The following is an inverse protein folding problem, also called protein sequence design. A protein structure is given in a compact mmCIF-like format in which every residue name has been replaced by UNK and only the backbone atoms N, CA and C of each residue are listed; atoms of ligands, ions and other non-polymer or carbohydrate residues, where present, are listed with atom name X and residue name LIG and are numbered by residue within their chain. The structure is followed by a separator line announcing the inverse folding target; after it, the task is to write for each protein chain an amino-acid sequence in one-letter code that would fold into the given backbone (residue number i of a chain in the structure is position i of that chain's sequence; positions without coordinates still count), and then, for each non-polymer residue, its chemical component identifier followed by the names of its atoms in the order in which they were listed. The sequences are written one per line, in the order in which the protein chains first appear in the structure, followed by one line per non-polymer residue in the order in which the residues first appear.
data_IF_645726167805
#
_entry.id   IF_645726167805
#
_cell.length_a   1.000
_cell.length_b   1.000
_cell.length_c   1.000
_cell.angle_alpha   90.00
_cell.angle_beta   90.00
_cell.angle_gamma   90.00
#
_symmetry.space_group_name_H-M   'P 1'
#
loop_
_entity.id
_entity.type
_entity.pdbx_description
1 polymer ?
#
# COMPACT_ATOMS: atom_id res chain seq x y z
N UNK A 1 -12.33 21.94 -3.52
CA UNK A 1 -12.71 22.34 -2.43
C UNK A 1 -13.41 23.40 -2.63
N UNK A 2 -13.71 24.59 -3.01
CA UNK A 2 -14.81 25.10 -3.63
C UNK A 2 -16.02 24.21 -3.79
N UNK A 3 -15.63 23.85 -5.02
CA UNK A 3 -17.18 23.03 -5.57
C UNK A 3 -17.96 22.20 -4.73
N UNK A 4 -16.75 21.29 -3.91
CA UNK A 4 -17.08 20.43 -2.81
C UNK A 4 -17.89 21.74 -1.91
N UNK A 5 -17.59 22.68 -1.33
CA UNK A 5 -18.12 23.52 -0.17
C UNK A 5 -19.72 24.29 -0.77
N UNK A 6 -19.06 24.61 -2.17
CA UNK A 6 -20.39 25.46 -3.13
C UNK A 6 -21.81 24.31 -3.05
N UNK A 7 -21.17 22.74 -3.18
CA UNK A 7 -22.13 21.65 -3.60
C UNK A 7 -23.24 21.54 -1.99
N UNK A 8 -22.59 21.90 -0.93
CA UNK A 8 -23.08 21.33 0.02
C UNK A 8 -24.12 22.60 0.63
N UNK A 9 -24.05 24.06 -0.24
CA UNK A 9 -24.74 24.78 0.02
C UNK A 9 -26.24 24.64 -0.99
N UNK A 10 -26.32 23.39 -1.57
CA UNK A 10 -27.46 23.14 -2.86
C UNK A 10 -27.85 21.94 -2.81
N UNK A 11 -27.32 21.36 -1.65
CA UNK A 11 -28.26 19.60 -1.27
C UNK A 11 -29.09 19.94 -0.45
N UNK A 12 -30.15 18.87 -0.45
CA UNK A 12 -31.28 18.74 0.54
C UNK A 12 -30.66 19.11 1.62
N UNK A 13 -31.52 19.20 2.41
CA UNK A 13 -31.34 19.35 4.06
C UNK A 13 -31.65 18.09 4.66
N UNK A 14 -32.20 17.11 4.20
CA UNK A 14 -32.37 15.77 4.92
C UNK A 14 -30.84 15.23 4.87
N UNK A 15 -29.84 15.22 3.67
CA UNK A 15 -29.18 14.80 3.03
C UNK A 15 -27.84 15.00 4.54
N UNK A 16 -28.20 16.15 4.81
CA UNK A 16 -27.70 16.84 5.82
C UNK A 16 -27.42 16.45 7.59
N UNK A 17 -28.71 15.92 7.34
CA UNK A 17 -29.78 15.71 8.55
C UNK A 17 -28.97 14.27 9.26
N UNK A 18 -29.18 13.53 7.82
CA UNK A 18 -29.14 11.83 7.97
C UNK A 18 -27.26 11.59 7.62
N UNK A 19 -26.61 12.69 6.81
CA UNK A 19 -25.06 11.77 7.26
C UNK A 19 -24.61 12.21 8.20
N UNK A 20 -23.39 11.81 9.10
CA UNK A 20 -22.71 12.72 10.35
C UNK A 20 -21.87 13.36 9.83
N UNK A 21 -22.14 14.07 10.97
CA UNK A 21 -21.40 16.06 10.36
C UNK A 21 -19.76 15.78 10.07
N UNK A 22 -19.41 14.65 10.95
CA UNK A 22 -17.58 14.22 10.62
C UNK A 22 -17.28 13.77 9.67
N UNK A 23 -18.43 12.94 8.61
CA UNK A 23 -18.25 12.42 7.41
C UNK A 23 -18.23 13.49 6.41
N UNK A 24 -19.07 14.45 6.65
CA UNK A 24 -19.20 15.53 5.92
C UNK A 24 -17.95 16.14 5.45
N UNK A 25 -17.60 17.03 7.18
CA UNK A 25 -16.20 17.80 7.20
C UNK A 25 -14.99 17.32 6.46
N UNK A 26 -14.84 15.67 6.96
CA UNK A 26 -14.20 14.32 6.28
C UNK A 26 -13.95 14.78 4.73
N UNK A 27 -14.82 14.51 4.41
CA UNK A 27 -15.37 14.71 2.56
C UNK A 27 -14.65 16.06 2.08
N UNK A 28 -14.63 17.20 2.61
CA UNK A 28 -14.42 18.86 2.20
C UNK A 28 -12.66 18.80 2.88
N UNK A 29 -12.15 18.49 3.49
CA UNK A 29 -11.28 18.56 4.04
C UNK A 29 -10.55 17.15 3.98
N UNK A 30 -10.45 16.16 4.09
CA UNK A 30 -8.99 15.05 4.32
C UNK A 30 -9.01 14.59 2.93
N UNK A 31 -10.44 14.26 2.50
CA UNK A 31 -11.16 13.47 1.08
C UNK A 31 -10.14 14.47 -0.12
N UNK A 32 -10.47 15.74 -0.09
CA UNK A 32 -10.08 16.58 -0.99
C UNK A 32 -8.37 16.42 -1.25
N UNK A 33 -7.61 16.94 0.30
CA UNK A 33 -6.67 16.56 0.46
C UNK A 33 -5.46 14.97 0.06
N UNK A 34 -6.32 14.10 0.40
CA UNK A 34 -6.02 12.49 0.25
C UNK A 34 -6.00 12.71 -1.34
N UNK A 35 -6.80 13.13 -2.16
CA UNK A 35 -6.77 12.98 -4.06
C UNK A 35 -5.41 14.03 -4.18
N UNK A 36 -5.31 15.18 -3.90
CA UNK A 36 -4.29 16.04 -4.35
C UNK A 36 -2.84 15.53 -3.92
N UNK A 37 -2.87 14.80 -3.01
CA UNK A 37 -1.38 14.26 -1.96
C UNK A 37 -0.91 13.01 -2.83
N UNK A 38 -2.63 12.00 -2.66
CA UNK A 38 -1.96 10.72 -3.81
C UNK A 38 -1.70 11.28 -5.51
N UNK A 39 -2.64 12.26 -6.00
CA UNK A 39 -1.63 12.57 -7.47
C UNK A 39 -0.09 12.90 -7.23
N UNK A 40 -0.22 14.26 -6.76
CA UNK A 40 1.12 14.57 -6.64
C UNK A 40 2.21 14.01 -6.23
N UNK A 41 2.14 12.51 -5.44
CA UNK A 41 3.06 11.57 -5.39
C UNK A 41 2.75 10.73 -6.21
N UNK A 42 1.86 10.22 -7.08
CA UNK A 42 1.90 9.37 -8.32
C UNK A 42 2.98 10.04 -8.86
N UNK A 43 2.73 11.28 -9.75
CA UNK A 43 3.41 12.12 -10.84
C UNK A 43 5.09 12.21 -10.34
N UNK A 44 5.13 12.48 -9.33
CA UNK A 44 6.70 12.33 -8.86
C UNK A 44 7.33 10.95 -8.69
N UNK A 45 6.60 10.45 -8.17
CA UNK A 45 6.81 8.98 -8.75
C UNK A 45 7.19 8.32 -9.36
N UNK A 46 6.36 8.63 -10.46
CA UNK A 46 6.26 7.48 -11.93
C UNK A 46 7.47 8.43 -12.45
N UNK A 47 7.06 9.97 -12.81
CA UNK A 47 8.35 10.91 -13.57
C UNK A 47 9.58 10.58 -12.72
N UNK A 48 9.77 10.59 -11.52
CA UNK A 48 11.41 9.85 -11.01
C UNK A 48 12.04 8.70 -10.82
N UNK A 49 10.30 7.79 -10.77
CA UNK A 49 11.19 6.09 -11.02
C UNK A 49 11.30 5.94 -12.80
N UNK A 50 10.58 6.78 -13.76
CA UNK A 50 11.22 6.22 -15.23
C UNK A 50 12.24 6.80 -15.35
N UNK A 51 12.84 8.32 -15.10
CA UNK A 51 14.04 9.32 -15.44
C UNK A 51 15.14 8.07 -14.56
N UNK A 52 14.40 7.94 -13.42
CA UNK A 52 15.74 6.87 -12.86
C UNK A 52 16.36 5.82 -13.34
N UNK A 53 15.02 4.65 -13.91
CA UNK A 53 15.28 3.63 -14.30
C UNK A 53 16.07 4.05 -15.61
N UNK A 54 15.63 4.54 -17.15
CA UNK A 54 16.22 5.26 -18.31
C UNK A 54 17.43 5.65 -17.96
N UNK A 55 17.44 6.93 -17.09
CA UNK A 55 18.70 7.10 -16.79
C UNK A 55 20.03 5.93 -16.17
N UNK A 56 19.48 5.35 -15.33
CA UNK A 56 20.94 4.42 -15.46
C UNK A 56 21.10 3.47 -16.29
N UNK A 57 19.79 2.86 -16.12
CA UNK A 57 19.73 2.02 -17.80
C UNK A 57 20.84 2.52 -18.58
N UNK A 58 20.64 3.33 -19.12
CA UNK A 58 21.51 3.78 -20.06
C UNK A 58 22.70 4.25 -19.88
N UNK A 59 23.29 5.01 -18.62
CA UNK A 59 24.61 4.69 -18.19
C UNK A 59 25.21 3.59 -17.89
N UNK A 60 24.68 2.31 -17.18
CA UNK A 60 25.14 1.31 -17.47
C UNK A 60 25.39 0.89 -18.75
N UNK A 61 24.92 0.41 -19.54
CA UNK A 61 24.89 0.15 -21.17
C UNK A 61 26.09 0.97 -21.52
N UNK A 62 26.37 2.29 -21.20
CA UNK A 62 27.46 2.42 -21.83
C UNK A 62 29.05 2.28 -21.22
N UNK A 63 28.77 1.44 -20.25
CA UNK A 63 29.88 1.37 -19.24
C UNK A 63 29.99 -0.43 -19.54
N UNK A 64 29.38 -1.23 -19.35
CA UNK A 64 29.70 -2.53 -19.83
C UNK A 64 28.35 -3.23 -19.90
N UNK A 65 27.57 -3.33 -20.98
CA UNK A 65 26.32 -3.97 -21.45
C UNK A 65 26.36 -5.63 -21.10
N UNK A 66 27.42 -5.98 -20.82
CA UNK A 66 27.00 -7.37 -19.72
C UNK A 66 26.69 -7.64 -18.53
N UNK A 67 27.22 -6.81 -18.07
CA UNK A 67 26.84 -6.52 -16.75
C UNK A 67 25.43 -5.74 -16.20
N UNK A 68 25.12 -5.16 -17.44
CA UNK A 68 23.68 -4.00 -17.70
C UNK A 68 22.65 -5.10 -17.50
N UNK A 69 22.81 -6.09 -18.28
CA UNK A 69 22.00 -7.00 -18.87
C UNK A 69 22.29 -8.28 -17.15
N UNK A 70 22.91 -8.97 -16.65
CA UNK A 70 22.73 -9.06 -15.59
C UNK A 70 21.88 -8.30 -14.21
N UNK A 71 22.20 -7.46 -14.27
CA UNK A 71 21.33 -6.42 -13.26
C UNK A 71 19.55 -6.49 -13.91
N UNK A 72 19.78 -6.13 -15.10
CA UNK A 72 17.92 -5.88 -15.60
C UNK A 72 17.39 -7.41 -14.99
N UNK A 73 17.73 -8.57 -15.30
CA UNK A 73 17.88 -10.18 -15.01
C UNK A 73 17.60 -10.28 -13.73
N UNK A 74 18.65 -9.61 -13.00
CA UNK A 74 18.69 -10.48 -11.40
C UNK A 74 17.60 -9.27 -10.99
N UNK A 75 17.29 -8.27 -11.41
CA UNK A 75 16.16 -6.75 -10.85
C UNK A 75 15.00 -7.52 -11.31
N UNK A 76 14.68 -8.31 -12.63
CA UNK A 76 13.00 -8.75 -12.44
C UNK A 76 12.83 -9.64 -11.49
N UNK A 77 14.03 -10.95 -11.69
CA UNK A 77 13.54 -11.91 -10.55
C UNK A 77 13.61 -11.29 -9.44
N UNK A 78 13.45 -9.93 -8.60
CA UNK A 78 13.85 -9.30 -7.49
C UNK A 78 12.12 -9.05 -7.39
N UNK A 79 11.64 -8.84 -8.41
CA UNK A 79 10.47 -7.94 -8.93
C UNK A 79 9.06 -9.43 -8.68
N UNK A 80 9.34 -10.37 -9.35
CA UNK A 80 8.87 -11.87 -8.89
C UNK A 80 8.90 -12.07 -7.75
N UNK A 81 10.04 -12.49 -7.06
CA UNK A 81 10.00 -12.67 -5.70
C UNK A 81 8.84 -11.82 -4.44
N UNK A 82 9.07 -10.69 -4.55
CA UNK A 82 8.83 -9.50 -4.12
C UNK A 82 6.63 -9.43 -4.30
N UNK A 83 6.67 -9.58 -5.65
CA UNK A 83 5.18 -9.75 -6.13
C UNK A 83 4.71 -11.13 -5.46
N UNK A 84 5.47 -11.91 -5.22
CA UNK A 84 4.61 -14.02 -4.80
C UNK A 84 4.57 -13.58 -3.44
N UNK A 85 5.57 -12.45 -2.92
CA UNK A 85 5.48 -12.40 -1.03
C UNK A 85 4.45 -11.58 -0.84
N UNK A 86 4.39 -10.78 -1.80
CA UNK A 86 3.28 -9.27 -1.74
C UNK A 86 1.95 -9.75 -1.38
N UNK A 87 1.66 -11.07 -2.81
CA UNK A 87 0.18 -11.39 -2.98
C UNK A 87 0.03 -12.78 -1.42
N UNK A 88 1.44 -13.30 -1.01
CA UNK A 88 1.01 -13.99 0.01
C UNK A 88 0.33 -13.41 1.33
N UNK A 89 1.35 -12.38 1.29
CA UNK A 89 0.95 -11.64 2.63
C UNK A 89 -0.11 -10.76 2.31
N UNK A 90 -0.77 -10.36 1.41
CA UNK A 90 -2.25 -9.70 1.33
C UNK A 90 -3.27 -10.44 1.58
N UNK A 91 -3.18 -11.77 1.22
CA UNK A 91 -4.35 -12.78 1.34
C UNK A 91 -4.31 -13.38 3.11
N UNK A 92 -3.40 -13.16 3.91
CA UNK A 92 -3.30 -13.08 5.08
C UNK A 92 -3.70 -12.32 5.55
N UNK A 93 -3.18 -11.02 5.49
CA UNK A 93 -4.40 -10.13 5.93
C UNK A 93 -5.12 -9.79 6.00
N UNK A 94 -6.05 -10.16 4.66
CA UNK A 94 -7.11 -10.07 4.16
C UNK A 94 -8.24 -10.76 5.41
N UNK A 95 -7.55 -11.92 5.33
CA UNK A 95 -8.43 -13.21 6.66
C UNK A 95 -7.76 -12.47 8.29
N UNK A 96 -6.89 -11.91 7.95
CA UNK A 96 -6.74 -11.81 9.56
C UNK A 96 -7.92 -10.31 10.06
N UNK A 97 -8.28 -9.25 8.92
CA UNK A 97 -8.90 -8.11 9.12
C UNK A 97 -10.61 -8.39 9.66
N UNK A 98 -10.96 -9.83 8.46
CA UNK A 98 -12.07 -10.29 8.17
C UNK A 98 -12.47 -10.94 9.61
N UNK A 99 -11.61 -11.91 10.66
CA UNK A 99 -11.78 -11.97 12.18
C UNK A 99 -11.95 -11.07 12.78
N UNK A 100 -11.37 -10.14 12.49
CA UNK A 100 -11.07 -8.81 13.64
C UNK A 100 -12.65 -8.35 13.55
N UNK A 101 -12.72 -7.87 12.45
CA UNK A 101 -14.43 -7.77 11.59
C UNK A 101 -15.87 -8.63 12.72
N UNK A 102 -15.48 -10.19 12.27
CA UNK A 102 -16.26 -11.40 13.32
C UNK A 102 -16.19 -11.27 14.66
N UNK A 103 -14.98 -10.74 15.62
CA UNK A 103 -14.67 -10.30 16.67
C UNK A 103 -15.85 -9.66 17.04
N UNK A 104 -15.54 -8.31 16.57
CA UNK A 104 -15.71 -6.83 16.67
C UNK A 104 -17.29 -7.12 17.04
N UNK A 105 -18.12 -7.57 16.01
CA UNK A 105 -19.41 -7.75 16.28
C UNK A 105 -20.07 -8.68 17.18
N UNK A 106 -19.19 -9.47 17.25
CA UNK A 106 -19.95 -10.68 18.66
C UNK A 106 -19.31 -9.86 19.68
N UNK A 107 -18.13 -9.27 19.79
CA UNK A 107 -18.21 -8.30 21.39
C UNK A 107 -19.20 -7.30 21.28
N UNK A 108 -19.59 -6.54 20.22
CA UNK A 108 -20.92 -5.36 20.30
C UNK A 108 -22.10 -6.10 20.85
N UNK A 109 -22.62 -7.58 19.81
CA UNK A 109 -24.18 -8.00 20.44
C UNK A 109 -23.62 -8.29 21.80
N UNK A 110 -22.81 -9.19 22.01
CA UNK A 110 -23.04 -9.46 23.66
C UNK A 110 -23.35 -8.43 24.31
N UNK A 111 -22.56 -7.29 24.57
CA UNK A 111 -22.09 -6.11 25.09
C UNK A 111 -23.32 -5.41 25.09
N UNK A 112 -23.91 -5.34 24.02
CA UNK A 112 -25.37 -4.56 23.60
C UNK A 112 -26.81 -5.14 24.19
N UNK A 113 -26.51 -6.38 24.28
CA UNK A 113 -27.27 -7.57 24.65
C UNK A 113 -26.72 -8.15 26.19
N UNK A 114 -26.13 -7.67 27.02
CA UNK A 114 -25.45 -7.98 28.13
C UNK A 114 -26.42 -8.44 29.37
N UNK A 115 -27.50 -7.69 29.45
CA UNK A 115 -28.87 -8.03 30.41
C UNK A 115 -29.59 -9.18 29.92
N UNK A 116 -29.28 -9.20 28.70
CA UNK A 116 -30.09 -10.91 28.16
C UNK A 116 -29.06 -11.94 28.48
N UNK A 117 -27.73 -12.24 28.32
CA UNK A 117 -26.97 -12.55 28.41
C UNK A 117 -26.98 -12.94 30.52
N UNK A 118 -27.01 -11.98 30.72
CA UNK A 118 -27.67 -12.65 32.27
C UNK A 118 -28.62 -13.18 32.81
N UNK A 119 -29.53 -12.76 32.35
CA UNK A 119 -30.89 -13.30 32.49
C UNK A 119 -31.09 -14.94 32.37
N UNK A 120 -30.59 -15.01 30.96
CA UNK A 120 -30.00 -16.64 30.98
C UNK A 120 -28.73 -17.21 31.40
N UNK A 121 -28.05 -16.57 32.38
CA UNK A 121 -26.47 -16.86 32.91
C UNK A 121 -25.69 -17.58 31.24
N UNK A 122 -25.83 -17.04 30.05
CA UNK A 122 -25.32 -17.28 29.21
C UNK A 122 -23.26 -16.78 28.76
N UNK A 123 -23.52 -16.32 30.11
CA UNK A 123 -21.54 -15.70 30.26
C UNK A 123 -20.51 -16.40 29.35
N UNK A 124 -20.83 -18.34 30.58
CA UNK A 124 -19.75 -19.04 30.35
C UNK A 124 -19.63 -19.54 29.11
N UNK A 125 -20.79 -19.88 28.36
CA UNK A 125 -21.09 -19.92 26.80
C UNK A 125 -20.27 -18.79 25.86
N UNK A 126 -20.55 -17.78 26.40
CA UNK A 126 -20.47 -16.45 25.51
C UNK A 126 -18.82 -16.41 25.17
N UNK A 127 -18.49 -16.67 26.84
CA UNK A 127 -16.43 -16.74 26.75
C UNK A 127 -16.05 -17.82 25.65
N UNK A 128 -16.67 -18.72 26.25
CA UNK A 128 -16.32 -20.19 25.35
C UNK A 128 -16.30 -19.98 23.92
N UNK A 129 -17.07 -19.32 23.07
CA UNK A 129 -17.22 -18.93 21.77
C UNK A 129 -16.52 -17.72 21.49
N UNK A 130 -16.23 -16.73 22.14
CA UNK A 130 -15.43 -16.05 22.09
C UNK A 130 -13.80 -16.51 22.12
N UNK A 131 -13.25 -17.45 22.72
CA UNK A 131 -11.86 -17.84 22.83
C UNK A 131 -11.85 -18.28 21.31
N UNK A 132 -12.95 -19.17 20.80
CA UNK A 132 -12.91 -20.31 19.71
C UNK A 132 -12.34 -18.63 18.62
N UNK A 133 -12.91 -17.85 18.62
CA UNK A 133 -12.77 -16.49 17.62
C UNK A 133 -11.59 -15.86 17.68
N UNK A 134 -11.00 -15.80 18.99
CA UNK A 134 -9.90 -15.20 19.24
C UNK A 134 -8.43 -16.26 19.30
N UNK A 135 -8.65 -17.42 19.51
CA UNK A 135 -7.75 -18.83 19.05
C UNK A 135 -7.49 -18.57 17.03
N UNK A 136 -8.34 -18.36 16.82
CA UNK A 136 -8.35 -18.91 15.20
C UNK A 136 -8.04 -17.20 15.16
N UNK A 137 -8.14 -16.05 15.26
CA UNK A 137 -7.45 -15.10 15.05
C UNK A 137 -5.96 -14.78 15.62
N UNK A 138 -5.39 -15.68 16.90
CA UNK A 138 -4.24 -15.32 17.03
C UNK A 138 -3.46 -16.62 15.70
N UNK A 139 -4.07 -17.51 15.50
CA UNK A 139 -3.28 -18.07 14.49
C UNK A 139 -3.24 -17.80 13.53
N UNK A 140 -4.36 -17.41 12.81
CA UNK A 140 -3.94 -16.31 11.19
C UNK A 140 -3.44 -15.18 11.24
N UNK A 141 -3.92 -13.87 12.37
CA UNK A 141 -2.45 -13.00 13.10
C UNK A 141 -1.16 -13.30 12.95
N UNK A 142 -0.37 -14.48 13.58
CA UNK A 142 0.57 -14.63 13.59
C UNK A 142 1.29 -14.96 12.55
N UNK A 143 0.71 -15.84 11.32
CA UNK A 143 0.75 -16.20 9.59
C UNK A 143 0.88 -14.91 9.10
N UNK A 144 0.20 -14.13 9.48
CA UNK A 144 0.35 -12.90 8.62
C UNK A 144 1.24 -12.22 8.87
N UNK A 145 1.41 -11.79 10.28
CA UNK A 145 2.61 -11.16 10.55
C UNK A 145 3.92 -11.31 10.43
N UNK A 146 4.28 -12.86 10.80
CA UNK A 146 5.07 -13.45 10.11
C UNK A 146 5.40 -13.19 8.73
N UNK A 147 4.47 -13.27 7.82
CA UNK A 147 4.34 -13.00 6.37
C UNK A 147 4.57 -11.74 5.98
N UNK A 148 4.09 -10.72 6.59
CA UNK A 148 4.52 -9.20 6.17
C UNK A 148 5.78 -8.64 7.01
N UNK A 149 6.69 -9.74 8.14
CA UNK A 149 7.63 -9.17 8.68
C UNK A 149 8.87 -9.93 7.96
N UNK A 150 8.40 -10.96 7.25
CA UNK A 150 9.35 -11.65 6.00
C UNK A 150 9.69 -10.64 4.99
N UNK A 151 8.90 -9.71 4.35
CA UNK A 151 8.31 -8.91 2.64
C UNK A 151 10.06 -8.15 3.19
N UNK A 152 10.02 -7.11 3.76
CA UNK A 152 11.32 -6.35 4.46
C UNK A 152 12.63 -7.07 3.87
N UNK A 153 13.17 -8.03 4.55
CA UNK A 153 14.14 -9.44 4.89
C UNK A 153 14.45 -9.61 3.25
N UNK A 154 13.53 -10.27 2.79
CA UNK A 154 13.36 -10.87 1.64
C UNK A 154 13.88 -10.70 0.26
N UNK A 155 13.16 -8.55 0.33
CA UNK A 155 13.34 -7.72 -0.79
C UNK A 155 14.78 -6.94 -0.11
N UNK A 156 15.66 -7.08 0.72
CA UNK A 156 16.85 -6.38 1.03
C UNK A 156 17.62 -7.69 0.81
N UNK A 157 17.52 -9.16 0.94
CA UNK A 157 18.46 -10.09 0.68
C UNK A 157 18.57 -10.22 -0.78
N UNK A 158 17.57 -10.54 -1.25
CA UNK A 158 17.66 -10.28 -2.94
C UNK A 158 18.40 -9.14 -3.45
N UNK A 159 18.21 -7.79 -3.39
CA UNK A 159 19.16 -6.30 -3.36
C UNK A 159 20.41 -7.21 -3.35
N UNK A 160 20.82 -7.79 -2.18
CA UNK A 160 22.08 -7.75 -1.73
C UNK A 160 22.85 -9.19 -2.71
N UNK A 161 21.96 -10.32 -3.33
CA UNK A 161 22.30 -10.66 -3.84
C UNK A 161 22.80 -10.06 -5.63
N UNK A 162 21.74 -9.25 -6.10
CA UNK A 162 21.74 -8.34 -6.98
C UNK A 162 23.51 -7.66 -6.71
N UNK A 163 23.60 -7.03 -5.75
CA UNK A 163 25.12 -5.99 -5.49
C UNK A 163 25.61 -7.06 -5.43
N UNK A 164 25.89 -8.05 -5.20
CA UNK A 164 27.06 -8.93 -4.88
C UNK A 164 27.47 -9.79 -6.14
N UNK A 165 26.25 -10.35 -7.11
CA UNK A 165 26.62 -10.61 -8.27
C UNK A 165 27.26 -9.35 -8.88
N UNK A 166 26.61 -8.49 -9.16
CA UNK A 166 27.55 -7.17 -10.03
C UNK A 166 29.13 -6.95 -9.24
N UNK A 167 29.22 -6.87 -8.13
CA UNK A 167 30.53 -6.85 -7.27
C UNK A 167 32.11 -7.84 -7.91
N UNK A 168 31.17 -9.08 -8.08
CA UNK A 168 32.00 -10.32 -8.48
C UNK A 168 31.98 -10.03 -9.84
N UNK A 169 31.52 -9.65 -10.69
CA UNK A 169 31.31 -9.83 -11.89
C UNK A 169 32.21 -8.66 -12.60
N UNK A 170 31.78 -7.38 -11.72
CA UNK A 170 32.55 -6.48 -12.29
C UNK A 170 34.06 -6.09 -11.61
N UNK A 171 34.43 -7.17 -10.66
CA UNK A 171 36.03 -7.18 -10.45
C UNK A 171 36.89 -8.08 -11.38
N UNK A 172 35.68 -9.09 -11.93
CA UNK A 172 36.67 -9.95 -12.39
C UNK A 172 36.55 -9.24 -13.88
N UNK A 173 35.89 -8.24 -14.56
CA UNK A 173 35.88 -7.58 -15.80
C UNK A 173 37.22 -6.66 -15.21
N UNK A 174 37.40 -5.85 -13.96
CA UNK A 174 38.32 -5.41 -13.43
C UNK A 174 39.54 -5.77 -13.31
N UNK A 175 39.93 -7.23 -13.21
CA UNK A 175 40.75 -7.91 -12.97
C UNK A 175 41.33 -7.89 -14.56
N UNK A 176 40.46 -8.45 -15.43
CA UNK A 176 40.95 -8.70 -16.65
C UNK A 176 41.09 -7.69 -17.83
N UNK A 177 41.08 -6.41 -17.17
CA UNK A 177 41.38 -5.06 -17.46
C UNK A 177 40.40 -4.52 -18.32
N UNK A 178 39.38 -5.09 -18.40
CA UNK A 178 38.37 -4.32 -19.82
C UNK A 178 37.12 -3.11 -18.74
N UNK A 179 37.13 -3.41 -17.39
CA UNK A 179 36.98 -2.09 -16.80
C UNK A 179 37.53 -1.12 -15.52
N UNK A 180 37.46 -0.39 -15.38
CA UNK A 180 38.36 0.86 -14.03
C UNK A 180 37.74 0.32 -12.93
N UNK A 181 38.21 1.06 -11.38
CA UNK A 181 37.75 0.23 -10.04
C UNK A 181 36.55 1.69 -10.04
N UNK A 182 37.10 2.62 -11.00
CA UNK A 182 35.99 4.27 -10.53
C UNK A 182 34.63 3.13 -11.55
N UNK A 183 34.84 2.64 -12.48
CA UNK A 183 33.19 2.28 -13.00
C UNK A 183 32.80 1.37 -12.29
N UNK A 184 33.34 -0.08 -12.24
CA UNK A 184 32.68 -0.46 -11.06
C UNK A 184 31.75 -0.12 -10.19
N UNK A 185 32.45 1.08 -9.20
CA UNK A 185 32.27 2.04 -8.05
C UNK A 185 30.93 2.69 -8.82
N UNK A 186 30.90 3.46 -9.84
CA UNK A 186 29.52 3.86 -10.28
C UNK A 186 29.06 2.91 -10.44
N UNK A 187 29.15 1.80 -11.59
CA UNK A 187 27.96 0.70 -12.15
C UNK A 187 27.02 0.09 -10.47
N UNK A 188 28.01 -0.13 -9.03
CA UNK A 188 27.53 -0.71 -8.22
C UNK A 188 26.36 0.21 -7.23
N UNK A 189 26.77 1.62 -7.86
CA UNK A 189 25.89 2.70 -7.51
C UNK A 189 24.60 3.04 -8.38
N UNK A 190 24.77 2.84 -9.94
CA UNK A 190 23.64 2.83 -10.80
C UNK A 190 22.75 1.25 -10.41
N UNK A 191 23.49 0.22 -10.25
CA UNK A 191 22.49 -0.85 -9.94
C UNK A 191 21.38 -0.43 -8.36
N UNK A 192 21.99 -0.17 -7.84
CA UNK A 192 21.43 0.54 -6.34
C UNK A 192 20.31 1.33 -6.55
N UNK A 193 20.46 2.40 -7.61
CA UNK A 193 19.70 3.20 -8.28
C UNK A 193 18.44 2.89 -8.36
N UNK A 194 19.04 1.58 -9.88
CA UNK A 194 18.37 1.35 -10.84
C UNK A 194 16.42 0.45 -10.29
N UNK A 195 17.50 -0.50 -8.74
CA UNK A 195 16.40 -1.30 -8.01
C UNK A 195 15.54 -0.37 -7.18
N UNK A 196 15.38 0.80 -6.34
CA UNK A 196 14.38 1.60 -6.02
C UNK A 196 13.25 1.43 -6.51
N UNK A 197 13.09 2.45 -7.12
CA UNK A 197 11.75 2.30 -7.85
C UNK A 197 11.04 1.48 -8.01
N UNK A 198 11.00 -0.23 -8.18
CA UNK A 198 10.81 -0.85 -7.90
C UNK A 198 10.19 -1.21 -6.41
N UNK A 199 11.02 -0.90 -5.78
CA UNK A 199 10.63 -1.15 -4.27
C UNK A 199 9.87 -0.40 -3.68
N UNK A 200 9.41 0.86 -4.38
CA UNK A 200 8.72 1.79 -4.08
C UNK A 200 7.17 1.72 -4.50
N UNK A 201 6.77 1.20 -5.61
CA UNK A 201 5.81 0.68 -6.80
C UNK A 201 4.47 0.40 -5.53
N UNK A 202 4.92 -0.61 -4.76
CA UNK A 202 3.73 -0.44 -3.44
C UNK A 202 3.25 0.47 -2.50
N UNK A 203 4.00 1.44 -2.15
CA UNK A 203 3.95 2.37 -1.72
C UNK A 203 3.02 3.16 -2.67
N UNK A 204 3.52 3.82 -3.81
CA UNK A 204 2.80 4.09 -5.27
C UNK A 204 1.26 3.79 -5.32
N UNK A 205 0.86 2.66 -5.78
CA UNK A 205 -0.15 1.44 -5.62
C UNK A 205 -1.28 1.67 -4.17
N UNK A 206 -0.76 1.99 -2.97
CA UNK A 206 -1.43 2.04 -2.18
C UNK A 206 -2.34 3.55 -1.65
N UNK A 207 -1.14 4.33 -1.93
CA UNK A 207 -1.10 6.08 -1.71
C UNK A 207 -2.41 6.30 -3.53
N UNK A 208 -2.44 5.65 -4.34
CA UNK A 208 -2.91 5.96 -5.70
C UNK A 208 -4.46 5.41 -5.04
N UNK A 209 -4.30 3.69 -4.46
CA UNK A 209 -6.02 3.45 -4.17
C UNK A 209 -6.53 4.16 -2.85
N UNK A 210 -5.93 5.07 -2.29
CA UNK A 210 -6.30 6.04 -0.81
C UNK A 210 -7.16 7.11 -2.03
N UNK A 211 -6.21 7.81 -2.82
CA UNK A 211 -6.80 8.87 -3.45
C UNK A 211 -7.85 8.47 -4.56
N UNK A 212 -7.92 7.44 -5.00
CA UNK A 212 -9.16 6.66 -5.68
C UNK A 212 -10.50 6.86 -4.71
N UNK A 213 -10.10 6.12 -3.82
CA UNK A 213 -11.09 6.11 -2.89
C UNK A 213 -12.16 7.31 -2.53
N UNK A 214 -10.70 7.94 -2.39
CA UNK A 214 -10.94 9.70 -1.53
C UNK A 214 -11.86 10.20 -2.65
N UNK A 215 -11.58 10.47 -3.70
CA UNK A 215 -12.25 11.12 -5.16
C UNK A 215 -13.37 10.24 -5.24
N UNK A 216 -13.27 9.14 -5.22
CA UNK A 216 -15.23 8.27 -5.25
C UNK A 216 -15.85 9.16 -4.37
N UNK A 217 -15.90 9.20 -3.15
CA UNK A 217 -16.37 9.93 -1.87
C UNK A 217 -16.45 11.51 -2.59
N UNK A 218 -15.72 11.90 -2.67
CA UNK A 218 -16.08 13.15 -3.56
C UNK A 218 -16.74 13.72 -4.66
N UNK A 219 -16.46 12.64 -5.46
CA UNK A 219 -17.86 12.53 -6.60
C UNK A 219 -18.66 12.08 -6.64
N UNK A 220 -19.22 11.28 -5.56
CA UNK A 220 -20.29 11.21 -5.04
C UNK A 220 -21.48 12.21 -4.64
N UNK A 221 -20.51 12.65 -3.63
CA UNK A 221 -21.16 13.98 -3.15
C UNK A 221 -21.21 15.00 -3.69
N UNK A 222 -20.43 14.93 -5.05
CA UNK A 222 -20.66 16.72 -6.42
C UNK A 222 -21.77 15.90 -6.72
N UNK A 223 -21.91 14.50 -7.16
CA UNK A 223 -23.48 14.21 -7.97
C UNK A 223 -25.01 14.57 -7.55
N UNK A 224 -24.76 14.23 -5.94
CA UNK A 224 -25.90 14.36 -5.50
C UNK A 224 -27.21 15.52 -6.56
N UNK A 225 -28.22 14.99 -6.40
CA UNK A 225 -29.19 16.22 -6.99
C UNK A 225 -29.31 17.67 -5.87
N UNK A 226 -29.36 18.81 -6.32
CA UNK A 226 -29.25 19.90 -5.59
C UNK A 226 -30.67 19.84 -4.79
N UNK A 227 -31.02 20.68 -4.26
CA UNK A 227 -32.54 20.99 -3.92
C UNK A 227 -33.17 21.92 -4.66
N UNK A 228 -34.57 21.04 -4.52
CA UNK A 228 -35.86 22.24 -5.65
C UNK A 228 -35.68 23.46 -5.09
N UNK A 229 -35.46 24.49 -5.85
CA UNK A 229 -35.73 26.25 -5.41
C UNK A 229 -37.41 25.98 -4.92
N UNK A 230 -37.49 26.70 -4.07
CA UNK A 230 -38.89 26.96 -3.34
C UNK A 230 -39.53 28.37 -4.41
N UNK A 231 -40.90 27.60 -4.56
CA UNK A 231 -41.65 28.69 -5.81
C UNK A 231 -41.68 29.52 -4.80
N UNK A 232 -41.20 30.83 -5.21
CA UNK A 232 -42.01 31.68 -4.92
C UNK A 232 -43.31 32.35 -5.23
#
# INVERSE_FOLDING_TARGET
RREVSEKFNTVPLSYIDTTPHGDLISRVINDVDAVGDGLTQMFLQLFSGIVTIVGTLVFMLTINWKIALVVVVLTSLSLFVAAFIGKMTHNRFTRQQALNGDISSYVEEHIGNQRIVKAFSYEDRAFEEFEKYNDELLEVGFKAQFAGALANPSTRFVNALVYAAVGIMGALFAIAGTLSVGQLSCFLTYANQYTKPFNEVTGVLTQLQTGITAAGRVFEGLKRINEIPDSR
#
